data_IF_813633149347
#
_entry.id   IF_813633149347
#
_cell.length_a   1.000
_cell.length_b   1.000
_cell.length_c   1.000
_cell.angle_alpha   90.00
_cell.angle_beta   90.00
_cell.angle_gamma   90.00
#
_symmetry.space_group_name_H-M   'P 1'
#
loop_
_entity.id
_entity.type
_entity.pdbx_description
1 polymer ?
#
# COMPACT_ATOMS: atom_id res chain seq x y z
N UNK A 1 -2.75 1.43 -19.00
CA UNK A 1 -2.73 3.29 -19.33
C UNK A 1 -3.16 4.03 -18.37
N UNK A 2 -4.68 4.04 -18.46
CA UNK A 2 -4.92 5.59 -17.43
C UNK A 2 -5.14 5.29 -15.74
N UNK A 3 -4.82 4.20 -15.57
CA UNK A 3 -4.99 3.66 -14.05
C UNK A 3 -3.50 4.37 -13.53
N UNK A 4 -2.50 4.58 -14.80
CA UNK A 4 -1.17 4.72 -14.13
C UNK A 4 -1.02 6.21 -14.46
N UNK A 5 -1.96 7.18 -15.03
CA UNK A 5 -1.64 8.58 -15.16
C UNK A 5 -2.48 9.04 -13.55
N UNK A 6 -3.15 8.36 -13.23
CA UNK A 6 -3.95 8.92 -12.16
C UNK A 6 -3.20 8.86 -11.43
N UNK A 7 -2.06 7.75 -10.89
CA UNK A 7 -1.56 6.96 -9.93
C UNK A 7 -0.60 8.42 -9.87
N UNK A 8 0.18 8.76 -10.93
CA UNK A 8 1.45 9.85 -10.94
C UNK A 8 0.49 11.00 -10.56
N UNK A 9 -0.74 11.67 -10.89
CA UNK A 9 -1.19 12.82 -10.84
C UNK A 9 -1.53 12.96 -9.42
N UNK A 10 -2.16 11.74 -8.69
CA UNK A 10 -2.87 11.66 -6.94
C UNK A 10 -0.86 11.51 -6.15
N UNK A 11 -0.17 10.98 -6.82
CA UNK A 11 1.59 11.18 -6.36
C UNK A 11 1.69 12.57 -6.02
N UNK A 12 1.74 13.46 -7.64
CA UNK A 12 2.14 14.42 -7.41
C UNK A 12 1.69 15.43 -6.56
N UNK A 13 0.04 15.50 -6.22
CA UNK A 13 -0.90 16.41 -5.46
C UNK A 13 -0.28 16.08 -4.38
N UNK A 14 -0.07 14.66 -3.80
CA UNK A 14 0.57 14.43 -1.97
C UNK A 14 2.03 15.20 -1.88
N UNK A 15 2.84 15.31 -3.16
CA UNK A 15 3.71 15.48 -2.84
C UNK A 15 3.89 16.87 -2.91
N UNK A 16 3.07 17.86 -3.40
CA UNK A 16 2.64 19.17 -3.33
C UNK A 16 2.45 19.76 -2.22
N UNK A 17 1.66 18.42 -1.44
CA UNK A 17 1.10 18.95 -0.12
C UNK A 17 2.44 19.37 1.10
N UNK A 18 3.43 18.37 0.84
CA UNK A 18 4.42 18.47 1.81
C UNK A 18 4.45 16.79 2.65
N UNK A 19 4.12 15.90 1.53
CA UNK A 19 4.04 14.69 2.22
C UNK A 19 5.09 14.15 1.12
N UNK A 20 5.97 12.94 2.34
CA UNK A 20 6.76 12.13 1.36
C UNK A 20 6.37 10.86 1.14
N UNK A 21 6.49 10.85 -0.32
CA UNK A 21 5.68 9.40 -0.87
C UNK A 21 7.17 8.30 -0.77
N UNK A 22 6.58 7.13 -0.07
CA UNK A 22 6.61 5.95 -0.36
C UNK A 22 5.95 4.67 -1.36
N UNK A 23 6.50 4.07 -2.06
CA UNK A 23 5.57 3.11 -2.90
C UNK A 23 5.94 2.18 -2.79
N UNK A 24 5.01 1.27 -2.56
CA UNK A 24 5.26 -0.51 -2.35
C UNK A 24 5.94 -1.26 -3.22
N UNK A 25 6.66 -2.08 -2.84
CA UNK A 25 7.47 -2.41 -4.05
C UNK A 25 6.40 -3.51 -5.45
N UNK A 26 4.96 -3.37 -4.84
CA UNK A 26 4.32 -4.19 -5.90
C UNK A 26 3.44 -2.98 -6.81
N UNK A 27 3.80 -1.43 -6.16
CA UNK A 27 3.22 -0.04 -7.13
C UNK A 27 3.42 -0.03 -8.58
N UNK A 28 4.49 -0.57 -9.01
CA UNK A 28 5.02 -0.36 -10.43
C UNK A 28 4.82 -1.52 -11.58
N UNK A 29 4.12 -2.82 -10.60
CA UNK A 29 4.00 -4.25 -11.25
C UNK A 29 2.54 -4.04 -12.05
N UNK A 30 2.74 -4.51 -12.88
CA UNK A 30 1.32 -4.27 -14.11
C UNK A 30 1.38 -5.96 -14.41
N UNK A 31 0.72 -6.49 -13.79
CA UNK A 31 0.76 -8.27 -14.10
C UNK A 31 -1.03 -7.72 -14.93
N UNK A 32 -1.13 -8.19 -16.30
CA UNK A 32 -2.05 -7.75 -16.83
C UNK A 32 -3.31 -8.38 -16.33
N UNK A 33 -3.66 -8.94 -15.47
CA UNK A 33 -5.07 -9.50 -14.96
C UNK A 33 -4.74 -10.09 -13.33
N UNK A 34 -4.24 -9.77 -12.69
CA UNK A 34 -4.61 -9.50 -11.06
C UNK A 34 -3.34 -8.66 -10.95
N UNK A 35 -4.12 -8.95 -9.01
CA UNK A 35 -3.18 -8.27 -7.92
C UNK A 35 -2.44 -9.16 -7.51
N UNK A 36 -0.99 -8.86 -6.72
CA UNK A 36 0.01 -9.93 -6.98
C UNK A 36 -0.44 -11.36 -6.03
N UNK A 37 0.25 -12.07 -5.95
CA UNK A 37 0.28 -13.29 -5.07
C UNK A 37 -0.46 -12.70 -3.81
N UNK A 38 -1.12 -13.92 -2.82
CA UNK A 38 -1.41 -13.35 -1.46
C UNK A 38 0.11 -12.97 -0.79
N UNK A 39 1.09 -14.29 -0.98
CA UNK A 39 2.33 -13.76 -0.28
C UNK A 39 2.75 -12.09 -0.54
N UNK A 40 2.67 -11.81 -1.75
CA UNK A 40 3.77 -10.93 -1.90
C UNK A 40 2.49 -9.45 -1.74
N UNK A 41 1.59 -9.72 -1.79
CA UNK A 41 1.24 -8.17 -0.95
C UNK A 41 0.60 -8.43 0.18
N UNK A 42 1.05 -9.42 1.35
CA UNK A 42 1.07 -9.55 2.36
C UNK A 42 2.41 -9.27 2.85
N UNK A 43 3.54 -9.73 2.03
CA UNK A 43 4.83 -9.09 2.28
C UNK A 43 5.31 -7.80 2.48
N UNK A 44 4.38 -6.81 1.50
CA UNK A 44 4.17 -5.24 0.94
C UNK A 44 3.57 -4.28 2.25
N UNK A 45 2.68 -5.25 2.84
CA UNK A 45 1.83 -4.53 3.79
C UNK A 45 2.85 -4.96 4.90
N UNK A 46 3.21 -5.78 5.56
CA UNK A 46 3.62 -5.83 6.34
C UNK A 46 5.00 -5.29 6.55
N UNK A 47 5.86 -5.19 5.61
CA UNK A 47 7.21 -4.09 5.37
C UNK A 47 6.81 -2.84 5.74
N UNK A 48 5.70 -2.35 4.98
CA UNK A 48 5.29 -1.03 5.21
C UNK A 48 4.86 -0.77 7.04
N UNK A 49 4.07 -1.74 7.00
CA UNK A 49 3.31 -1.85 8.80
C UNK A 49 4.80 -1.97 9.62
N UNK A 50 6.02 -2.21 9.57
CA UNK A 50 7.34 -2.64 10.37
C UNK A 50 7.56 -1.52 9.89
N UNK A 51 8.02 -0.50 9.46
CA UNK A 51 8.38 0.48 9.05
C UNK A 51 8.51 1.87 9.36
N UNK A 52 9.20 2.25 10.52
CA UNK A 52 8.50 3.04 11.65
C UNK A 52 8.67 4.65 10.99
N UNK A 53 9.64 5.14 9.94
CA UNK A 53 9.24 6.07 9.61
C UNK A 53 7.63 6.47 8.61
N UNK A 54 6.44 5.46 8.33
CA UNK A 54 5.50 5.65 7.59
C UNK A 54 4.61 5.44 8.92
N UNK A 55 4.03 6.82 8.89
CA UNK A 55 3.02 7.41 9.44
C UNK A 55 1.59 7.11 8.49
N UNK A 56 1.99 7.04 7.36
CA UNK A 56 0.62 6.48 6.44
C UNK A 56 0.13 5.36 5.56
N UNK A 57 -0.55 4.79 6.18
CA UNK A 57 -0.52 3.47 4.55
C UNK A 57 -1.99 3.92 3.78
N UNK A 58 -1.87 3.97 2.71
CA UNK A 58 -2.58 3.94 1.94
C UNK A 58 -2.89 3.16 0.74
N UNK A 59 -4.15 2.78 0.27
CA UNK A 59 -4.29 1.87 -0.63
C UNK A 59 -4.56 2.38 -1.79
N UNK A 60 -3.55 1.86 -2.99
CA UNK A 60 -3.81 2.76 -4.55
C UNK A 60 -4.95 2.33 -5.10
N UNK A 61 -5.65 1.16 -4.52
CA UNK A 61 -7.19 1.05 -5.75
C UNK A 61 -7.68 0.22 -4.87
N UNK A 62 -9.10 -0.03 -4.17
CA UNK A 62 -10.16 -1.17 -4.10
C UNK A 62 -10.10 -2.33 -4.93
N UNK A 63 -10.41 -3.06 -4.57
CA UNK A 63 -10.98 -4.31 -5.22
C UNK A 63 -12.07 -5.71 -4.21
N UNK A 64 -11.74 -6.61 -4.70
CA UNK A 64 -12.46 -7.75 -4.00
C UNK A 64 -11.81 -8.83 -3.39
N UNK A 65 -10.14 -8.73 -3.17
CA UNK A 65 -9.36 -9.78 -2.55
C UNK A 65 -8.66 -9.31 -1.35
N UNK A 66 -8.75 -8.08 -0.91
CA UNK A 66 -8.25 -7.72 0.55
C UNK A 66 -8.71 -8.30 1.56
N UNK A 67 -9.58 -9.64 1.80
CA UNK A 67 -9.64 -9.72 2.81
C UNK A 67 -9.02 -11.13 3.15
N UNK A 68 -8.68 -11.71 1.97
CA UNK A 68 -7.82 -12.77 2.30
C UNK A 68 -6.22 -12.17 2.93
N UNK A 69 -5.86 -11.45 3.10
CA UNK A 69 -4.75 -10.55 3.61
C UNK A 69 -4.50 -10.74 5.06
N UNK A 70 -6.02 -10.75 5.55
CA UNK A 70 -6.45 -10.47 7.32
C UNK A 70 -5.88 -11.65 8.02
N UNK A 71 -5.75 -12.79 7.40
CA UNK A 71 -5.00 -13.97 8.81
C UNK A 71 -3.45 -13.50 8.50
N UNK A 72 -2.81 -12.88 7.75
CA UNK A 72 -1.65 -12.74 7.55
C UNK A 72 -0.68 -10.95 8.03
N UNK A 73 -1.95 -10.27 8.55
CA UNK A 73 -1.35 -9.11 8.65
C UNK A 73 -0.60 -9.07 10.07
N UNK A 74 0.78 -8.53 10.37
CA UNK A 74 1.46 -8.65 11.48
C UNK A 74 1.06 -7.87 12.54
N UNK A 75 -0.46 -8.02 13.05
CA UNK A 75 -0.78 -6.98 13.82
C UNK A 75 -0.63 -6.58 14.92
N UNK A 76 0.36 -7.54 15.64
CA UNK A 76 1.64 -7.08 16.93
C UNK A 76 2.29 -5.97 16.57
N UNK A 77 3.06 -5.71 15.40
CA UNK A 77 3.95 -4.87 14.75
C UNK A 77 2.90 -3.74 14.81
N UNK A 78 1.31 -3.70 14.31
CA UNK A 78 0.91 -2.50 13.36
C UNK A 78 0.07 -2.19 15.19
N UNK A 79 -0.24 -3.04 16.31
CA UNK A 79 -0.59 -2.18 17.52
C UNK A 79 0.38 -1.36 18.49
N UNK A 80 1.80 -2.16 18.32
CA UNK A 80 3.21 -1.60 18.97
C UNK A 80 3.54 0.13 18.00
N UNK A 81 2.83 -0.06 17.00
CA UNK A 81 3.05 1.69 16.08
C UNK A 81 2.40 1.80 15.16
N UNK A 82 1.08 2.31 15.82
CA UNK A 82 -0.11 2.50 15.02
C UNK A 82 0.17 3.39 14.22
N UNK A 83 -0.26 3.41 12.88
CA UNK A 83 -0.74 4.17 11.63
C UNK A 83 -1.70 4.13 10.96
N UNK A 84 -1.72 5.80 10.41
CA UNK A 84 -2.97 5.69 10.06
C UNK A 84 -3.31 5.00 8.36
N UNK A 85 -4.33 3.94 8.71
CA UNK A 85 -4.33 3.47 7.43
C UNK A 85 -6.08 4.11 6.82
N UNK A 86 -5.88 4.16 4.99
CA UNK A 86 -6.89 5.15 4.06
C UNK A 86 -6.60 3.59 2.92
N UNK A 87 -8.11 3.99 2.54
CA UNK A 87 -8.71 2.52 1.67
C UNK A 87 -10.41 2.97 1.12
#
# INVERSE_FOLDING_TARGET
>A
MKRYVTYVRAKKYLENKGYKIVEGNLTRRSDYYRSASIKERVEEINDLIRNPSIKCIMVTIGGMKSNSLLPYIDYESFIQNPKIVIG
#
